data_IF_116772127604
#
_entry.id   IF_116772127604
#
_cell.length_a   1.000
_cell.length_b   1.000
_cell.length_c   1.000
_cell.angle_alpha   90.00
_cell.angle_beta   90.00
_cell.angle_gamma   90.00
#
_symmetry.space_group_name_H-M   'P 1'
#
loop_
_entity.id
_entity.type
_entity.pdbx_description
1 polymer ?
#
# COMPACT_ATOMS: atom_id res chain seq x y z
N UNK A 1 -14.85 -17.83 17.36
CA UNK A 1 -14.92 -18.40 15.92
C UNK A 1 -14.21 -19.60 15.07
N UNK A 2 -14.59 -20.16 13.98
CA UNK A 2 -14.31 -21.49 13.69
C UNK A 2 -13.63 -21.32 11.89
N UNK A 3 -12.60 -22.06 12.07
CA UNK A 3 -11.52 -21.45 10.69
C UNK A 3 -11.26 -23.36 10.35
N UNK A 4 -11.96 -23.95 8.83
CA UNK A 4 -11.73 -25.06 8.43
C UNK A 4 -10.54 -24.33 6.94
N UNK A 5 -9.49 -25.44 6.88
CA UNK A 5 -8.43 -25.00 5.95
C UNK A 5 -8.31 -26.84 5.20
N UNK A 6 -8.64 -26.14 3.69
CA UNK A 6 -9.24 -27.20 3.14
C UNK A 6 -7.57 -27.28 2.25
N UNK A 7 -6.55 -28.38 2.50
CA UNK A 7 -5.09 -28.18 1.91
C UNK A 7 -4.99 -29.86 1.79
N UNK A 8 -4.22 -29.72 1.04
CA UNK A 8 -3.38 -31.33 0.58
C UNK A 8 -2.13 -31.64 1.19
N UNK A 9 -2.06 -30.96 2.28
CA UNK A 9 -0.74 -30.92 3.35
C UNK A 9 -1.41 -30.30 4.75
N UNK A 10 -2.10 -30.64 5.73
CA UNK A 10 -2.47 -30.34 6.52
C UNK A 10 -1.51 -30.76 7.69
N UNK A 11 -0.14 -31.52 7.71
CA UNK A 11 1.18 -31.55 8.49
C UNK A 11 1.96 -29.96 8.15
N UNK A 12 1.62 -29.60 7.31
CA UNK A 12 2.53 -28.22 7.23
C UNK A 12 1.99 -27.29 8.05
N UNK A 13 0.80 -27.53 8.45
CA UNK A 13 -0.40 -26.39 9.20
C UNK A 13 -0.75 -27.03 10.71
N UNK A 14 -0.87 -27.76 11.09
CA UNK A 14 -1.21 -28.03 11.97
C UNK A 14 -0.61 -27.65 13.05
N UNK A 15 1.53 -28.47 13.32
CA UNK A 15 2.24 -27.83 13.81
C UNK A 15 2.31 -26.09 14.36
N UNK A 16 2.02 -25.52 13.44
CA UNK A 16 1.39 -24.01 13.55
C UNK A 16 0.26 -23.39 14.38
N UNK A 17 -0.53 -24.41 14.04
CA UNK A 17 -1.71 -24.15 14.89
C UNK A 17 -1.63 -24.71 16.57
N UNK A 18 -0.68 -25.51 16.57
CA UNK A 18 -0.36 -25.97 17.93
C UNK A 18 0.27 -24.91 18.69
N UNK A 19 1.46 -24.56 18.24
CA UNK A 19 2.00 -23.57 18.83
C UNK A 19 1.48 -22.45 19.36
N UNK A 20 2.41 -21.75 20.53
CA UNK A 20 2.32 -20.30 20.73
C UNK A 20 0.87 -19.86 21.51
N UNK A 21 0.26 -18.84 20.81
CA UNK A 21 -0.85 -18.13 20.97
C UNK A 21 -2.07 -18.54 20.01
N UNK A 22 -1.94 -19.17 19.08
CA UNK A 22 -2.51 -20.26 17.81
C UNK A 22 -2.76 -21.48 18.96
N UNK A 23 -1.96 -22.07 19.52
CA UNK A 23 -2.41 -23.04 20.21
C UNK A 23 -3.30 -23.28 21.43
N UNK A 24 -2.59 -22.03 22.45
CA UNK A 24 -3.42 -21.98 23.76
C UNK A 24 -4.84 -20.85 23.51
N UNK A 25 -5.08 -20.33 22.30
CA UNK A 25 -6.57 -20.14 21.83
C UNK A 25 -7.47 -21.25 21.69
N UNK A 26 -6.71 -22.08 20.81
CA UNK A 26 -7.73 -23.59 20.49
C UNK A 26 -7.94 -24.46 22.25
N UNK A 27 -6.66 -24.51 22.48
CA UNK A 27 -6.93 -24.97 24.58
C UNK A 27 -8.06 -24.51 24.72
N UNK A 28 -8.02 -22.90 24.59
CA UNK A 28 -9.15 -22.32 25.76
C UNK A 28 -10.66 -22.11 24.58
N UNK A 29 -10.88 -23.04 23.88
CA UNK A 29 -11.92 -22.45 23.07
C UNK A 29 -12.13 -21.51 22.29
N UNK A 30 -10.93 -20.95 22.31
CA UNK A 30 -11.42 -19.55 21.61
C UNK A 30 -11.74 -19.34 19.99
N UNK A 31 -11.18 -20.19 19.81
CA UNK A 31 -10.63 -20.66 18.29
C UNK A 31 -10.87 -22.13 17.91
N UNK A 32 -11.32 -22.22 16.82
CA UNK A 32 -11.65 -23.90 16.41
C UNK A 32 -11.19 -23.84 14.77
N UNK A 33 -9.61 -24.72 14.92
CA UNK A 33 -8.95 -24.38 13.49
C UNK A 33 -8.63 -25.92 12.88
N UNK A 34 -9.19 -26.20 11.96
CA UNK A 34 -9.32 -27.65 11.85
C UNK A 34 -9.07 -27.82 10.19
N UNK A 35 -8.21 -28.32 9.88
CA UNK A 35 -7.56 -28.95 8.91
C UNK A 35 -8.44 -30.19 8.32
N UNK A 36 -8.26 -30.31 6.41
CA UNK A 36 -9.19 -30.61 5.48
C UNK A 36 -8.49 -31.52 4.71
N UNK A 37 -8.30 -32.50 4.47
CA UNK A 37 -7.03 -33.47 3.57
C UNK A 37 -8.50 -33.72 2.66
N UNK A 38 -8.00 -32.62 1.54
CA UNK A 38 -8.10 -32.85 -0.03
C UNK A 38 -8.43 -34.02 -0.82
N UNK A 39 -7.38 -34.97 -0.64
CA UNK A 39 -7.26 -36.08 -1.24
C UNK A 39 -8.10 -37.21 -0.26
N UNK A 40 -9.07 -37.07 0.66
CA UNK A 40 -10.23 -37.86 1.02
C UNK A 40 -11.34 -37.45 0.13
N UNK A 41 -11.50 -36.31 -0.51
CA UNK A 41 -12.35 -36.06 -1.54
C UNK A 41 -12.82 -36.54 -2.57
N UNK A 42 -11.30 -36.67 -2.97
CA UNK A 42 -10.80 -37.29 -4.64
C UNK A 42 -11.88 -38.80 -4.91
N UNK A 43 -12.69 -39.34 -5.70
CA UNK A 43 -12.79 -40.23 -6.29
C UNK A 43 -11.87 -41.16 -7.37
N UNK A 44 -10.82 -40.27 -7.60
CA UNK A 44 -9.76 -41.15 -8.28
C UNK A 44 -8.95 -42.41 -7.21
N UNK A 45 -9.16 -43.43 -7.43
CA UNK A 45 -8.37 -44.59 -7.22
C UNK A 45 -7.19 -44.51 -5.97
N UNK A 46 -6.12 -43.48 -6.98
CA UNK A 46 -4.75 -43.16 -7.08
C UNK A 46 -4.88 -42.34 -6.04
N UNK A 47 -5.82 -41.38 -5.51
CA UNK A 47 -6.08 -40.30 -4.27
C UNK A 47 -5.21 -39.02 -5.07
N UNK A 48 -5.55 -38.84 -6.86
CA UNK A 48 -4.94 -37.69 -7.63
C UNK A 48 -5.61 -36.85 -7.53
N UNK A 49 -5.54 -35.17 -7.29
CA UNK A 49 -6.25 -34.33 -7.14
C UNK A 49 -5.80 -33.19 -8.35
N UNK A 50 -5.41 -33.69 -8.78
CA UNK A 50 -4.55 -32.91 -10.05
C UNK A 50 -4.70 -33.47 -10.99
N UNK A 51 -4.47 -32.34 -12.55
CA UNK A 51 -3.90 -32.96 -14.02
C UNK A 51 -3.74 -32.04 -14.66
N UNK A 52 -3.32 -32.20 -15.87
CA UNK A 52 -2.65 -31.22 -16.83
C UNK A 52 -3.70 -30.02 -17.10
N UNK A 53 -3.38 -28.65 -17.71
CA UNK A 53 -4.71 -28.18 -17.68
C UNK A 53 -4.60 -27.73 -19.41
N UNK A 54 -5.77 -27.80 -19.63
CA UNK A 54 -6.67 -27.48 -21.04
C UNK A 54 -6.03 -26.50 -21.80
N UNK A 55 -5.70 -26.38 -22.77
CA UNK A 55 -4.91 -25.43 -23.61
C UNK A 55 -3.56 -25.41 -23.73
N UNK A 56 -3.19 -26.51 -23.11
CA UNK A 56 -1.35 -26.89 -22.76
C UNK A 56 -0.85 -26.00 -21.91
N UNK A 57 0.80 -25.74 -21.29
CA UNK A 57 1.15 -25.14 -20.66
C UNK A 57 2.05 -26.18 -19.93
N UNK A 58 2.61 -25.46 -18.80
CA UNK A 58 3.79 -26.68 -17.51
C UNK A 58 2.79 -26.45 -16.66
N UNK A 59 3.10 -27.93 -15.77
CA UNK A 59 2.16 -28.01 -14.74
C UNK A 59 1.11 -28.51 -14.67
N UNK A 60 0.53 -28.77 -13.50
CA UNK A 60 -0.59 -29.37 -13.15
C UNK A 60 -1.96 -28.22 -12.44
N UNK A 61 -2.92 -28.92 -12.74
CA UNK A 61 -4.39 -27.68 -12.27
C UNK A 61 -5.27 -28.39 -11.34
N UNK A 62 -5.39 -28.49 -10.11
CA UNK A 62 -6.10 -29.03 -9.06
C UNK A 62 -7.48 -29.30 -9.57
N UNK A 63 -8.40 -30.51 -9.92
CA UNK A 63 -9.23 -31.27 -9.98
C UNK A 63 -10.52 -30.28 -9.54
N UNK A 64 -11.85 -29.79 -10.06
CA UNK A 64 -12.96 -29.28 -9.67
C UNK A 64 -13.67 -30.48 -8.27
N UNK A 65 -13.59 -31.73 -8.50
CA UNK A 65 -14.44 -32.60 -7.49
C UNK A 65 -14.18 -32.79 -6.70
N UNK A 66 -12.70 -32.68 -5.97
CA UNK A 66 -12.18 -32.70 -3.98
C UNK A 66 -12.68 -31.94 -4.10
N UNK A 67 -12.69 -30.71 -4.19
CA UNK A 67 -12.90 -29.10 -3.69
C UNK A 67 -14.25 -28.76 -3.74
N UNK A 68 -15.36 -29.59 -4.55
CA UNK A 68 -16.41 -29.02 -4.63
C UNK A 68 -17.17 -30.17 -3.30
N UNK A 69 -16.82 -30.90 -3.66
CA UNK A 69 -17.31 -32.42 -2.30
C UNK A 69 -17.02 -32.12 -1.06
N UNK A 70 -15.69 -31.82 -0.67
CA UNK A 70 -15.26 -31.22 0.10
C UNK A 70 -15.67 -29.83 0.73
N UNK A 71 -16.17 -28.85 0.21
CA UNK A 71 -17.40 -27.62 0.81
C UNK A 71 -18.43 -28.29 0.55
N UNK A 72 -19.17 -28.84 0.02
CA UNK A 72 -20.31 -29.16 0.66
C UNK A 72 -20.56 -30.33 1.71
N UNK A 73 -19.44 -31.24 2.05
CA UNK A 73 -19.46 -31.99 3.23
C UNK A 73 -19.21 -31.17 4.42
N UNK A 74 -18.16 -29.93 4.44
CA UNK A 74 -17.75 -28.87 5.80
C UNK A 74 -18.65 -28.23 5.92
N UNK A 75 -19.20 -26.96 4.91
CA UNK A 75 -20.45 -26.37 4.78
C UNK A 75 -21.47 -26.17 4.00
N UNK A 76 -22.19 -27.61 4.21
CA UNK A 76 -23.52 -27.48 3.48
C UNK A 76 -24.38 -26.08 3.52
N UNK A 77 -24.65 -25.95 4.58
CA UNK A 77 -25.31 -24.52 4.83
C UNK A 77 -24.88 -23.08 4.36
N UNK A 78 -23.65 -23.76 3.76
CA UNK A 78 -23.62 -21.91 3.17
C UNK A 78 -22.59 -21.07 4.18
N UNK A 79 -22.43 -21.13 5.49
CA UNK A 79 -22.45 -20.64 6.49
C UNK A 79 -21.04 -19.77 6.50
N UNK A 80 -20.26 -20.42 5.79
CA UNK A 80 -18.69 -19.86 5.92
C UNK A 80 -18.75 -19.17 4.83
N UNK A 81 -17.59 -18.00 5.41
CA UNK A 81 -17.23 -17.10 4.08
C UNK A 81 -15.81 -17.99 3.57
N UNK A 82 -16.30 -18.13 2.43
CA UNK A 82 -14.84 -18.89 1.51
C UNK A 82 -13.76 -18.62 0.63
N UNK A 83 -12.62 -18.80 0.93
CA UNK A 83 -11.91 -17.93 0.57
C UNK A 83 -10.54 -18.98 0.07
N UNK A 84 -10.20 -18.45 -1.09
CA UNK A 84 -9.01 -19.24 -1.65
C UNK A 84 -7.64 -18.16 -1.73
N UNK A 85 -6.86 -18.74 -1.56
CA UNK A 85 -5.25 -18.35 -1.48
C UNK A 85 -4.50 -17.93 -2.48
N UNK A 86 -4.45 -16.69 -3.43
CA UNK A 86 -4.37 -16.55 -4.36
C UNK A 86 -4.05 -15.13 -4.40
N UNK A 87 -2.14 -14.95 -5.48
CA UNK A 87 -2.15 -13.82 -5.70
C UNK A 87 -2.50 -12.69 -6.33
N UNK A 88 -3.62 -13.39 -7.11
CA UNK A 88 -4.53 -12.65 -7.94
C UNK A 88 -6.07 -11.87 -7.00
N UNK A 89 -5.82 -12.23 -5.85
CA UNK A 89 -7.08 -12.14 -4.98
C UNK A 89 -6.47 -10.62 -4.29
N UNK A 90 -7.58 -10.23 -3.36
CA UNK A 90 -7.11 -8.54 -2.61
C UNK A 90 -6.32 -9.07 -1.78
N UNK A 91 -5.30 -7.67 -1.34
CA UNK A 91 -4.02 -8.25 -1.04
C UNK A 91 -4.64 -8.21 0.66
N UNK A 92 -4.19 -8.53 1.50
CA UNK A 92 -4.61 -8.59 3.04
C UNK A 92 -4.17 -7.57 3.69
N UNK A 93 -4.58 -6.78 4.06
CA UNK A 93 -4.05 -5.64 5.02
C UNK A 93 -4.88 -5.89 6.00
N UNK A 94 -4.37 -5.02 7.36
CA UNK A 94 -5.67 -4.97 8.81
C UNK A 94 -6.33 -5.37 8.76
N UNK A 95 -7.26 -4.16 7.76
CA UNK A 95 -8.46 -3.76 7.33
C UNK A 95 -9.44 -5.35 6.85
N UNK A 96 -8.35 -5.99 6.26
CA UNK A 96 -9.06 -7.09 5.55
C UNK A 96 -9.11 -8.05 6.95
N UNK A 97 -8.30 -8.04 7.78
CA UNK A 97 -8.01 -8.85 8.98
C UNK A 97 -9.04 -8.82 9.88
N UNK A 98 -9.64 -7.60 10.12
CA UNK A 98 -11.00 -6.83 10.86
C UNK A 98 -12.00 -7.30 10.38
N UNK A 99 -12.36 -6.66 9.07
CA UNK A 99 -13.47 -7.67 8.26
C UNK A 99 -13.63 -9.27 8.47
N UNK A 100 -12.40 -10.18 8.18
CA UNK A 100 -12.33 -11.49 8.33
C UNK A 100 -12.45 -12.13 10.10
N UNK A 101 -12.85 -10.85 11.00
CA UNK A 101 -12.43 -11.29 12.21
C UNK A 101 -13.94 -11.20 12.81
N UNK A 102 -15.09 -10.38 11.63
CA UNK A 102 -16.50 -10.58 12.20
C UNK A 102 -17.20 -11.51 11.84
N UNK A 103 -15.93 -12.51 11.33
CA UNK A 103 -17.13 -13.48 10.39
C UNK A 103 -17.30 -14.69 11.80
N UNK A 104 -18.33 -15.48 12.00
CA UNK A 104 -18.60 -16.45 12.67
C UNK A 104 -17.66 -17.58 12.37
N UNK A 105 -17.60 -18.01 10.69
CA UNK A 105 -16.73 -19.04 10.16
C UNK A 105 -16.09 -18.58 8.68
N UNK A 106 -15.28 -19.37 8.76
CA UNK A 106 -14.18 -18.82 7.59
C UNK A 106 -13.80 -20.58 6.74
N UNK A 107 -13.95 -20.70 5.85
CA UNK A 107 -12.94 -21.74 4.79
C UNK A 107 -12.00 -21.16 3.95
N UNK A 108 -10.64 -21.58 4.39
CA UNK A 108 -9.73 -21.41 3.78
C UNK A 108 -8.97 -22.29 2.53
N UNK A 109 -9.20 -22.09 1.26
CA UNK A 109 -8.91 -23.01 0.53
C UNK A 109 -7.07 -22.88 -0.13
N UNK A 110 -6.45 -23.85 0.17
CA UNK A 110 -5.12 -23.56 -0.20
C UNK A 110 -5.39 -24.52 -1.22
N UNK A 111 -4.47 -23.43 -2.32
CA UNK A 111 -3.95 -23.90 -3.49
C UNK A 111 -3.04 -24.67 -3.87
N UNK A 112 -2.40 -25.29 -4.83
CA UNK A 112 -1.26 -26.02 -5.19
C UNK A 112 -0.90 -26.08 -6.92
N UNK A 113 0.32 -26.31 -7.32
CA UNK A 113 0.68 -26.41 -8.68
C UNK A 113 0.66 -24.85 -9.21
N UNK A 114 -0.06 -25.00 -10.52
CA UNK A 114 -0.40 -23.72 -11.53
C UNK A 114 -1.95 -23.17 -10.81
N UNK A 115 -2.52 -23.74 -9.82
CA UNK A 115 -3.86 -23.34 -8.96
C UNK A 115 -4.89 -24.71 -9.51
N UNK A 116 -5.54 -23.69 -9.04
CA UNK A 116 -7.43 -24.49 -8.98
C UNK A 116 -8.39 -24.21 -10.26
N UNK A 117 -9.06 -25.46 -10.43
CA UNK A 117 -10.24 -25.16 -11.66
C UNK A 117 -10.90 -24.32 -11.50
N UNK A 118 -10.92 -23.10 -11.72
CA UNK A 118 -12.39 -21.63 -11.80
C UNK A 118 -13.65 -22.10 -11.69
N UNK A 119 -13.76 -23.15 -12.44
CA UNK A 119 -15.18 -23.84 -11.74
C UNK A 119 -15.47 -24.15 -10.78
N UNK A 120 -14.61 -25.14 -9.81
CA UNK A 120 -14.83 -24.98 -8.28
C UNK A 120 -14.96 -23.70 -7.88
N UNK A 121 -14.11 -22.78 -7.77
CA UNK A 121 -13.88 -21.41 -7.32
C UNK A 121 -15.31 -20.76 -7.79
N UNK A 122 -15.94 -20.54 -8.76
CA UNK A 122 -17.17 -20.29 -9.30
C UNK A 122 -18.33 -20.88 -8.86
N UNK A 123 -18.30 -22.32 -8.76
CA UNK A 123 -19.28 -22.61 -7.93
C UNK A 123 -19.15 -22.75 -6.43
N UNK A 124 -18.50 -22.74 -5.78
CA UNK A 124 -18.48 -22.95 -4.50
C UNK A 124 -18.25 -21.00 -4.06
N UNK A 125 -18.10 -20.10 -4.96
CA UNK A 125 -18.31 -18.82 -4.38
C UNK A 125 -17.07 -18.69 -3.57
N UNK A 126 -16.29 -18.73 -4.15
CA UNK A 126 -14.66 -18.25 -3.38
C UNK A 126 -14.06 -16.99 -3.53
N UNK A 127 -14.20 -16.19 -2.80
CA UNK A 127 -13.70 -15.05 -2.69
C UNK A 127 -11.65 -15.11 -2.58
N UNK A 128 -11.01 -14.28 -3.57
CA UNK A 128 -9.60 -14.59 -3.81
C UNK A 128 -8.98 -13.79 -2.78
N UNK A 129 -8.16 -14.11 -1.90
CA UNK A 129 -7.01 -13.47 -1.16
C UNK A 129 -5.56 -13.64 -1.14
N UNK A 130 -5.10 -12.37 -1.27
CA UNK A 130 -2.93 -12.44 -1.59
C UNK A 130 -2.34 -11.99 -0.51
N UNK A 131 -1.64 -12.46 -0.41
CA UNK A 131 -0.83 -11.76 1.08
C UNK A 131 0.35 -11.25 0.48
N UNK A 132 0.50 -10.73 -0.85
CA UNK A 132 1.36 -10.06 -1.22
C UNK A 132 1.98 -10.42 -2.76
N UNK A 133 2.65 -9.25 -3.33
CA UNK A 133 3.12 -9.50 -4.89
C UNK A 133 4.39 -10.24 -4.95
N UNK A 134 4.03 -11.20 -4.20
CA UNK A 134 5.05 -12.48 -5.12
C UNK A 134 4.33 -14.09 -5.17
N UNK A 135 4.52 -14.79 -5.39
CA UNK A 135 4.92 -16.39 -5.96
C UNK A 135 5.16 -17.75 -4.66
N UNK A 136 3.88 -18.17 -3.85
CA UNK A 136 4.45 -19.21 -3.48
C UNK A 136 4.14 -20.89 -3.95
N UNK A 137 4.49 -22.07 -3.45
CA UNK A 137 4.24 -23.25 -3.73
C UNK A 137 2.91 -23.73 -3.47
N UNK A 138 2.46 -23.12 -2.15
CA UNK A 138 1.22 -23.48 -2.26
C UNK A 138 0.81 -22.66 -1.09
N UNK A 139 -0.88 -22.63 -0.47
CA UNK A 139 -1.98 -21.55 0.06
C UNK A 139 -1.37 -21.51 1.27
N UNK A 140 -0.62 -22.80 1.78
CA UNK A 140 -0.50 -23.18 3.24
C UNK A 140 -0.28 -22.03 4.18
N UNK A 141 1.38 -20.94 3.59
CA UNK A 141 1.60 -20.15 4.43
C UNK A 141 0.33 -19.09 4.60
N UNK A 142 0.12 -18.79 2.99
CA UNK A 142 -1.34 -17.87 3.06
C UNK A 142 -2.06 -17.92 3.44
N UNK A 143 -2.73 -19.19 4.07
CA UNK A 143 -3.91 -19.64 5.37
C UNK A 143 -3.24 -19.41 6.59
N UNK A 144 -2.25 -19.98 6.73
CA UNK A 144 -1.71 -19.64 8.27
C UNK A 144 -1.30 -18.12 8.88
N UNK A 145 -0.84 -17.49 7.58
CA UNK A 145 -1.05 -15.97 7.81
C UNK A 145 -2.31 -14.92 8.06
N UNK A 146 -3.18 -15.71 7.25
CA UNK A 146 -4.31 -14.98 7.53
C UNK A 146 -4.93 -15.60 8.73
N UNK A 147 -4.79 -16.84 9.21
CA UNK A 147 -5.26 -16.98 10.61
C UNK A 147 -4.68 -16.39 11.60
N UNK A 148 -3.06 -16.33 11.86
CA UNK A 148 -2.60 -15.67 13.13
C UNK A 148 -2.79 -14.50 12.98
N UNK A 149 -3.14 -13.00 11.55
CA UNK A 149 -3.98 -12.19 11.72
C UNK A 149 -5.41 -12.03 12.30
N UNK A 150 -6.41 -12.75 11.91
CA UNK A 150 -7.52 -13.02 12.19
C UNK A 150 -7.78 -13.09 13.43
N UNK A 151 -6.84 -14.46 14.18
CA UNK A 151 -6.87 -15.20 15.43
C UNK A 151 -6.57 -14.47 16.82
N UNK A 152 -6.02 -13.15 16.23
CA UNK A 152 -5.04 -11.75 17.02
C UNK A 152 -6.73 -11.39 17.58
N UNK A 153 -7.57 -10.83 16.60
CA UNK A 153 -8.61 -9.82 16.43
C UNK A 153 -9.74 -10.63 17.49
N UNK A 154 -9.73 -12.01 17.71
CA UNK A 154 -10.49 -12.75 18.28
C UNK A 154 -10.56 -12.22 20.16
N UNK A 155 -12.07 -11.76 20.10
CA UNK A 155 -11.72 -11.43 22.02
C UNK A 155 -11.31 -12.98 22.63
N UNK A 156 -10.27 -12.29 23.38
CA UNK A 156 -9.84 -13.01 24.32
C UNK A 156 -8.65 -13.86 23.93
N UNK A 157 -8.06 -14.17 22.78
CA UNK A 157 -7.06 -14.55 22.27
C UNK A 157 -5.54 -13.74 23.19
N UNK A 158 -5.53 -12.17 22.82
CA UNK A 158 -4.83 -11.72 23.28
C UNK A 158 -5.35 -11.10 24.63
N UNK A 159 -4.54 -11.59 25.78
CA UNK A 159 -4.86 -11.37 27.04
C UNK A 159 -5.06 -9.90 27.46
N UNK A 160 -4.78 -8.72 26.85
CA UNK A 160 -4.90 -7.81 26.45
C UNK A 160 -5.46 -6.83 25.89
N UNK A 161 -6.44 -6.02 25.89
CA UNK A 161 -7.00 -5.46 25.29
C UNK A 161 -6.38 -3.95 24.84
N UNK A 162 -5.09 -3.78 25.40
CA UNK A 162 -4.40 -2.39 25.22
C UNK A 162 -3.25 -3.06 24.09
N UNK A 163 -2.92 -4.39 24.08
CA UNK A 163 -2.27 -3.99 23.43
C UNK A 163 -2.30 -3.79 21.92
N UNK A 164 -3.46 -4.21 21.61
CA UNK A 164 -4.10 -4.29 19.80
C UNK A 164 -3.99 -2.73 19.49
N UNK A 165 -4.47 -1.64 20.48
CA UNK A 165 -4.47 -0.10 20.21
C UNK A 165 -3.74 0.46 19.08
N UNK A 166 -2.24 0.15 19.85
CA UNK A 166 -1.13 0.96 19.24
C UNK A 166 -0.35 0.28 18.17
N UNK A 167 -0.70 -0.98 17.56
CA UNK A 167 -0.26 -1.68 16.81
C UNK A 167 -0.04 -0.65 15.33
N UNK A 168 0.90 -1.16 14.53
CA UNK A 168 1.44 -0.79 13.26
C UNK A 168 0.37 -1.21 12.22
N UNK A 169 -0.59 -0.36 11.62
CA UNK A 169 -1.59 -0.25 11.04
C UNK A 169 -3.15 -0.14 11.21
N UNK A 170 -3.00 -0.29 12.83
CA UNK A 170 -4.03 -0.07 13.30
C UNK A 170 -5.06 1.82 13.45
N UNK A 171 -3.98 2.38 14.16
CA UNK A 171 -4.20 3.76 13.29
C UNK A 171 -3.80 4.60 12.41
N UNK A 172 -3.27 3.72 11.18
CA UNK A 172 -2.76 3.89 9.92
C UNK A 172 -1.39 4.73 9.94
N UNK A 173 -0.57 4.15 11.40
CA UNK A 173 0.86 4.39 11.44
C UNK A 173 1.47 3.50 11.40
N UNK A 174 2.88 3.08 11.95
CA UNK A 174 4.00 1.94 12.35
C UNK A 174 4.26 2.60 13.58
N UNK A 175 4.25 1.42 14.51
CA UNK A 175 5.01 1.45 15.73
C UNK A 175 5.97 2.07 16.07
N UNK A 176 6.19 2.69 16.96
CA UNK A 176 7.27 3.27 17.77
C UNK A 176 8.33 2.05 18.31
N UNK A 177 9.62 2.67 18.05
CA UNK A 177 10.79 1.83 19.03
C UNK A 177 10.45 1.53 20.48
N UNK A 178 10.86 -0.07 20.41
CA UNK A 178 10.66 -0.92 21.61
C UNK A 178 11.95 -1.10 22.36
N UNK A 179 12.21 -1.03 23.32
CA UNK A 179 12.86 -0.84 24.57
C UNK A 179 12.61 -2.06 25.63
N UNK A 180 13.65 -2.59 25.64
CA UNK A 180 13.50 -3.58 27.21
C UNK A 180 14.50 -3.37 28.33
N UNK A 181 14.74 -3.83 28.93
CA UNK A 181 16.44 -4.18 30.15
C UNK A 181 17.15 -4.92 29.40
N UNK A 182 18.26 -4.88 29.65
CA UNK A 182 19.22 -3.75 30.98
C UNK A 182 18.79 -2.01 30.04
N UNK A 183 18.91 -1.47 30.78
CA UNK A 183 18.69 0.18 30.72
C UNK A 183 20.01 1.33 29.05
N UNK A 184 20.92 0.17 29.35
CA UNK A 184 22.09 0.19 28.47
C UNK A 184 22.58 -1.17 27.98
N UNK A 185 23.00 -1.36 26.79
CA UNK A 185 23.36 -2.38 25.98
C UNK A 185 24.34 -1.89 25.37
N UNK A 186 25.81 -2.29 25.39
CA UNK A 186 26.83 -1.90 24.51
C UNK A 186 27.11 -0.22 24.57
N UNK A 187 26.78 0.39 25.23
CA UNK A 187 27.06 1.98 25.27
C UNK A 187 25.88 2.28 24.54
N UNK A 188 24.79 1.72 24.02
CA UNK A 188 23.71 2.15 23.46
C UNK A 188 22.33 2.70 24.62
N UNK A 189 22.06 3.35 25.19
CA UNK A 189 20.81 4.28 26.25
C UNK A 189 19.63 3.85 25.46
N UNK A 190 18.92 3.20 26.41
CA UNK A 190 17.33 3.67 26.57
C UNK A 190 17.11 5.04 26.76
N UNK A 191 15.92 5.54 25.80
CA UNK A 191 15.84 7.00 25.65
C UNK A 191 15.62 7.51 27.51
N UNK A 192 16.09 8.44 27.65
CA UNK A 192 15.54 8.49 29.08
C UNK A 192 13.89 9.22 29.52
N UNK A 193 13.37 9.51 28.58
CA UNK A 193 11.63 9.82 28.34
C UNK A 193 11.40 8.65 29.20
N UNK A 194 11.60 7.22 28.66
CA UNK A 194 11.05 5.88 29.08
C UNK A 194 11.78 5.19 30.39
N UNK A 195 12.49 6.00 31.09
CA UNK A 195 13.15 5.88 32.45
C UNK A 195 12.46 6.55 33.40
N UNK A 196 11.36 7.89 33.16
CA UNK A 196 11.18 8.68 34.08
C UNK A 196 9.66 8.57 34.50
N UNK A 197 9.01 7.68 33.83
CA UNK A 197 7.60 7.09 34.80
C UNK A 197 6.59 7.87 34.14
N UNK A 198 7.16 9.07 33.41
CA UNK A 198 5.82 10.25 32.86
C UNK A 198 4.84 9.95 31.94
N UNK A 199 4.16 9.15 32.30
CA UNK A 199 3.12 8.74 31.06
C UNK A 199 2.89 9.50 29.82
N UNK A 200 2.50 10.92 30.06
CA UNK A 200 2.18 11.75 29.35
C UNK A 200 3.55 12.37 27.97
N UNK A 201 4.32 12.63 28.45
CA UNK A 201 5.91 12.52 27.62
C UNK A 201 6.09 11.36 27.34
N UNK A 202 5.80 10.23 27.64
CA UNK A 202 6.28 8.39 26.92
C UNK A 202 5.14 8.62 26.18
N UNK A 203 3.95 8.80 26.17
CA UNK A 203 2.74 8.59 25.15
C UNK A 203 3.05 10.01 24.08
N UNK A 204 4.18 11.05 24.32
CA UNK A 204 3.78 12.00 23.18
C UNK A 204 5.26 11.56 22.54
N UNK A 205 6.15 11.00 23.14
CA UNK A 205 7.57 10.65 22.32
C UNK A 205 7.09 9.17 21.73
N UNK A 206 6.36 8.47 22.07
CA UNK A 206 6.03 7.27 21.36
C UNK A 206 5.01 7.85 20.18
N UNK A 207 4.37 8.73 19.83
CA UNK A 207 3.49 9.12 19.02
C UNK A 207 4.58 9.90 17.57
N UNK A 208 5.77 10.60 18.57
CA UNK A 208 6.64 11.42 17.39
C UNK A 208 7.18 10.28 16.85
N UNK A 209 7.90 9.33 17.30
CA UNK A 209 8.64 8.28 16.87
C UNK A 209 7.88 7.24 15.94
N UNK A 210 6.97 6.94 15.96
CA UNK A 210 5.76 6.30 15.42
C UNK A 210 5.18 7.29 14.03
N UNK A 211 5.36 8.22 13.55
CA UNK A 211 5.07 9.11 12.87
C UNK A 211 5.97 9.61 12.31
N UNK A 212 7.71 9.80 12.67
CA UNK A 212 8.64 9.96 12.02
C UNK A 212 9.20 8.66 11.27
N UNK A 213 8.97 7.21 11.93
CA UNK A 213 9.62 5.86 11.27
C UNK A 213 8.12 6.07 10.28
N UNK A 214 7.18 6.58 10.58
CA UNK A 214 6.26 6.35 9.20
C UNK A 214 6.74 7.23 7.85
N UNK A 215 6.44 8.27 8.40
CA UNK A 215 7.39 8.70 7.46
C UNK A 215 8.70 8.65 6.62
N UNK A 216 9.83 7.91 7.22
CA UNK A 216 11.01 7.36 6.52
C UNK A 216 10.19 6.12 5.92
N UNK A 217 9.93 5.07 6.68
CA UNK A 217 9.50 3.79 5.74
C UNK A 217 8.44 3.46 4.96
N UNK A 218 7.13 4.20 5.15
CA UNK A 218 6.01 4.23 4.51
C UNK A 218 5.03 5.16 4.69
N UNK A 219 5.85 6.69 3.49
CA UNK A 219 5.02 7.33 3.60
C UNK A 219 3.51 7.26 2.74
N UNK A 220 3.38 6.40 2.42
CA UNK A 220 2.15 6.11 1.56
C UNK A 220 0.76 6.10 2.59
N UNK A 221 1.44 5.36 3.98
CA UNK A 221 0.50 5.31 4.69
C UNK A 221 0.09 7.12 5.56
N UNK A 222 0.77 8.04 5.05
CA UNK A 222 0.57 9.48 5.68
C UNK A 222 -0.58 9.91 4.91
N UNK A 223 -1.60 9.08 3.85
CA UNK A 223 -2.75 9.80 3.18
C UNK A 223 -3.62 10.51 4.65
N UNK A 224 -4.55 10.57 4.05
CA UNK A 224 -6.07 11.27 5.16
C UNK A 224 -5.36 11.11 6.36
N UNK A 225 -5.30 12.62 6.94
CA UNK A 225 -3.92 12.74 8.03
C UNK A 225 -4.70 12.29 9.07
N UNK A 226 -3.65 11.79 10.03
CA UNK A 226 -4.13 11.14 11.39
C UNK A 226 -5.01 12.19 12.08
N UNK A 227 -6.36 11.53 12.41
CA UNK A 227 -7.30 12.54 13.07
C UNK A 227 -7.33 13.44 14.16
N UNK A 228 -6.35 13.11 14.79
CA UNK A 228 -5.72 14.09 15.81
C UNK A 228 -4.86 15.55 15.49
N UNK A 229 -5.28 16.18 16.16
CA UNK A 229 -4.92 17.53 15.63
C UNK A 229 -3.02 17.88 16.48
N UNK A 230 -2.87 17.22 17.15
CA UNK A 230 -1.83 17.04 18.01
C UNK A 230 -0.48 16.52 17.02
N UNK A 231 -1.34 15.15 16.36
CA UNK A 231 -0.50 14.33 15.44
C UNK A 231 -0.26 15.18 14.05
N UNK A 232 -0.76 15.73 13.99
CA UNK A 232 -0.83 16.75 12.42
C UNK A 232 0.52 17.83 12.91
N UNK A 233 -0.04 18.47 13.79
CA UNK A 233 1.11 19.56 14.31
C UNK A 233 2.58 19.03 14.26
N UNK A 234 2.87 18.08 15.19
CA UNK A 234 3.93 17.31 15.58
C UNK A 234 4.50 16.54 13.89
N UNK A 235 3.49 16.02 12.82
CA UNK A 235 4.26 15.53 11.88
C UNK A 235 4.48 16.99 10.79
N UNK A 236 3.80 18.21 10.65
CA UNK A 236 4.38 19.25 10.37
C UNK A 236 5.74 19.55 10.89
N UNK A 237 5.82 19.56 11.88
CA UNK A 237 7.03 20.12 12.68
C UNK A 237 8.34 18.67 12.27
N UNK A 238 7.89 17.68 12.17
CA UNK A 238 9.23 16.54 11.74
C UNK A 238 9.21 17.14 9.91
N UNK A 239 8.18 17.23 9.11
CA UNK A 239 8.72 17.58 7.84
C UNK A 239 9.10 18.98 7.69
N UNK A 240 9.05 20.03 8.41
CA UNK A 240 9.76 21.51 8.32
C UNK A 240 11.48 21.45 8.74
N UNK A 241 11.55 20.22 9.57
CA UNK A 241 13.33 19.78 9.80
C UNK A 241 13.70 19.62 8.94
N UNK A 242 15.08 20.18 8.47
CA UNK A 242 15.88 19.58 7.25
C UNK A 242 16.48 18.17 7.60
N UNK A 243 16.31 18.00 8.03
CA UNK A 243 16.82 15.93 8.78
C UNK A 243 16.07 15.00 8.10
N UNK A 244 14.42 15.41 7.48
CA UNK A 244 13.63 14.59 7.18
C UNK A 244 13.99 14.78 5.52
N UNK A 245 14.28 15.79 5.45
CA UNK A 245 14.40 16.00 3.87
C UNK A 245 15.49 15.25 3.24
N UNK A 246 17.09 15.23 3.98
CA UNK A 246 18.16 14.47 3.84
C UNK A 246 18.00 13.11 3.94
N UNK A 247 17.15 12.38 5.17
CA UNK A 247 16.86 11.36 5.62
C UNK A 247 16.59 10.56 3.96
N UNK A 248 15.22 11.12 3.48
CA UNK A 248 14.78 10.88 2.11
C UNK A 248 15.24 10.93 1.17
N UNK A 249 16.47 12.17 0.98
CA UNK A 249 17.49 12.23 0.14
C UNK A 249 18.01 10.91 -0.17
N UNK A 250 18.68 10.14 0.99
CA UNK A 250 19.96 9.16 1.19
C UNK A 250 19.93 8.00 0.83
N UNK A 251 18.21 7.41 0.98
CA UNK A 251 18.49 5.95 1.21
C UNK A 251 17.40 6.10 -0.50
N UNK A 252 18.44 5.60 -1.34
CA UNK A 252 17.40 5.20 -2.76
C UNK A 252 16.43 4.62 -2.39
N UNK A 253 14.88 5.16 -3.01
CA UNK A 253 14.11 4.42 -3.40
C UNK A 253 14.45 4.00 -4.75
N UNK A 254 14.28 2.72 -4.84
CA UNK A 254 14.08 1.78 -6.09
C UNK A 254 12.63 1.54 -6.21
N UNK A 255 11.57 2.47 -7.28
CA UNK A 255 10.50 1.91 -7.16
C UNK A 255 10.30 1.96 -8.73
N UNK A 256 10.23 0.78 -9.69
CA UNK A 256 10.13 0.72 -11.07
C UNK A 256 9.52 1.56 -11.73
N UNK A 257 9.91 2.80 -12.83
CA UNK A 257 9.21 3.30 -14.07
C UNK A 257 10.48 3.31 -14.36
N UNK A 258 10.16 2.01 -14.73
CA UNK A 258 10.81 1.81 -16.33
C UNK A 258 10.02 1.53 -17.62
N UNK A 259 9.71 2.51 -18.13
CA UNK A 259 9.31 2.32 -19.17
C UNK A 259 8.81 4.19 -20.08
N UNK A 260 9.97 5.25 -20.03
CA UNK A 260 9.97 6.22 -20.08
C UNK A 260 11.11 6.80 -20.60
N UNK A 261 12.03 5.81 -21.05
CA UNK A 261 13.52 6.42 -21.33
C UNK A 261 13.06 6.54 -22.88
N UNK A 262 12.91 7.35 -22.99
CA UNK A 262 13.61 8.83 -24.50
C UNK A 262 12.51 9.63 -24.59
N UNK A 263 12.92 10.44 -23.87
CA UNK A 263 12.79 12.15 -24.08
C UNK A 263 14.03 12.74 -23.49
N UNK A 264 14.99 13.27 -24.23
CA UNK A 264 16.11 14.03 -23.54
C UNK A 264 15.43 15.54 -22.71
N UNK A 265 16.27 15.28 -21.94
CA UNK A 265 16.50 16.57 -20.60
C UNK A 265 15.78 17.48 -20.51
N UNK A 266 15.13 17.49 -18.73
CA UNK A 266 14.36 18.79 -18.84
C UNK A 266 15.17 19.83 -18.66
N UNK A 267 14.96 21.19 -19.56
CA UNK A 267 15.69 21.80 -19.85
C UNK A 267 16.60 23.00 -18.84
N UNK A 268 17.74 22.52 -18.43
CA UNK A 268 18.14 23.12 -17.02
C UNK A 268 18.01 24.89 -16.97
N UNK A 269 18.38 25.53 -18.00
CA UNK A 269 17.17 26.90 -17.93
C UNK A 269 15.92 27.23 -17.44
N UNK A 270 14.97 26.11 -17.04
CA UNK A 270 13.80 25.91 -16.65
C UNK A 270 14.18 26.24 -14.97
N UNK A 271 15.35 25.28 -14.83
CA UNK A 271 15.15 25.36 -12.84
C UNK A 271 16.32 26.60 -12.78
N UNK A 272 16.85 27.16 -13.28
CA UNK A 272 17.44 28.29 -13.43
C UNK A 272 16.44 29.50 -13.23
N UNK A 273 15.20 29.73 -14.26
CA UNK A 273 14.44 30.94 -14.36
C UNK A 273 13.47 30.42 -13.32
N UNK A 274 12.97 29.53 -12.88
CA UNK A 274 11.83 29.37 -12.03
C UNK A 274 12.23 28.87 -10.42
N UNK A 275 13.48 28.44 -10.25
CA UNK A 275 13.46 28.10 -9.01
C UNK A 275 14.18 29.49 -8.30
N UNK A 276 14.26 29.60 -6.99
CA UNK A 276 14.97 30.51 -6.45
C UNK A 276 15.89 29.93 -6.29
N UNK A 277 17.03 31.01 -5.81
CA UNK A 277 18.36 30.78 -6.96
C UNK A 277 19.42 29.96 -5.22
N UNK A 278 19.00 29.61 -4.53
CA UNK A 278 19.23 29.38 -2.91
C UNK A 278 18.97 27.73 -3.42
N UNK A 279 17.85 27.33 -3.76
CA UNK A 279 16.77 26.01 -4.00
C UNK A 279 17.62 25.26 -5.37
N UNK A 280 18.16 26.22 -6.24
CA UNK A 280 18.93 25.88 -7.65
C UNK A 280 19.69 24.51 -7.62
N UNK A 281 20.67 24.39 -6.71
CA UNK A 281 21.59 23.61 -7.05
C UNK A 281 20.92 22.19 -6.31
N UNK A 282 19.57 22.23 -5.23
CA UNK A 282 19.11 20.70 -4.99
C UNK A 282 18.21 20.51 -6.45
N UNK A 283 17.69 21.19 -6.88
CA UNK A 283 16.97 20.63 -8.14
C UNK A 283 17.48 20.17 -9.39
N UNK A 284 19.03 20.91 -9.48
CA UNK A 284 19.88 20.02 -10.14
C UNK A 284 20.92 18.92 -10.75
N UNK A 285 20.88 18.51 -8.58
CA UNK A 285 20.83 17.51 -8.36
C UNK A 285 20.13 16.35 -8.56
N UNK A 286 19.29 16.40 -8.63
CA UNK A 286 18.34 15.37 -8.95
C UNK A 286 18.34 14.48 -10.52
N UNK A 287 19.50 13.50 -10.16
CA UNK A 287 19.59 12.90 -11.35
C UNK A 287 18.77 12.11 -12.28
N UNK A 288 17.51 12.28 -12.09
CA UNK A 288 16.44 11.94 -13.45
C UNK A 288 15.28 12.98 -13.48
N UNK A 289 15.10 12.79 -14.62
CA UNK A 289 13.63 13.15 -15.00
C UNK A 289 12.62 13.17 -14.14
N UNK A 290 11.87 12.48 -14.18
CA UNK A 290 11.01 12.22 -13.00
C UNK A 290 11.11 13.13 -11.54
N UNK A 291 12.33 13.06 -10.88
CA UNK A 291 12.63 13.48 -9.66
C UNK A 291 12.59 14.66 -9.90
N UNK A 292 13.07 15.51 -11.13
CA UNK A 292 13.00 16.73 -11.09
C UNK A 292 11.58 17.18 -11.31
N UNK A 293 10.62 16.47 -12.06
CA UNK A 293 9.50 16.88 -12.39
C UNK A 293 8.11 16.82 -11.28
N UNK A 294 8.83 15.85 -10.32
CA UNK A 294 7.99 15.62 -8.54
C UNK A 294 8.66 17.07 -7.75
N UNK A 295 9.74 16.89 -7.79
CA UNK A 295 10.29 18.59 -7.42
C UNK A 295 9.52 19.56 -7.60
N UNK A 296 9.46 19.97 -9.13
CA UNK A 296 8.76 21.28 -9.41
C UNK A 296 7.25 21.40 -9.22
N UNK A 297 6.76 19.96 -9.43
CA UNK A 297 5.11 20.26 -8.99
C UNK A 297 5.26 20.48 -7.85
N UNK A 298 6.13 19.64 -6.70
CA UNK A 298 5.94 20.23 -5.35
C UNK A 298 6.21 21.29 -4.94
N UNK A 299 7.48 22.02 -6.19
CA UNK A 299 7.42 23.72 -5.38
C UNK A 299 6.12 24.49 -6.20
N UNK A 300 5.51 24.12 -7.03
CA UNK A 300 4.65 24.89 -7.74
C UNK A 300 3.38 24.77 -6.96
N UNK A 301 2.83 23.73 -5.91
CA UNK A 301 1.90 23.80 -5.16
C UNK A 301 2.46 24.28 -4.19
N UNK A 302 3.48 24.72 -3.69
CA UNK A 302 4.01 25.62 -2.65
C UNK A 302 4.12 27.28 -2.79
N UNK A 303 3.76 27.39 -4.42
CA UNK A 303 3.43 28.86 -4.54
C UNK A 303 5.47 29.38 -4.53
N UNK A 304 6.47 28.46 -4.65
CA UNK A 304 7.53 28.70 -5.03
C UNK A 304 8.02 28.87 -6.15
N UNK A 305 7.19 29.48 -7.29
CA UNK A 305 7.54 29.27 -8.54
C UNK A 305 7.36 31.00 -8.79
N UNK A 306 7.68 31.59 -9.29
CA UNK A 306 7.47 33.46 -9.59
C UNK A 306 6.35 33.19 -10.60
N UNK A 307 5.32 34.00 -10.04
CA UNK A 307 3.95 34.15 -10.39
C UNK A 307 2.65 33.60 -10.31
N UNK A 308 3.26 32.13 -9.64
CA UNK A 308 1.84 31.52 -9.03
C UNK A 308 1.58 31.64 -7.34
N UNK A 309 2.43 32.52 -6.79
CA UNK A 309 2.06 33.18 -5.61
C UNK A 309 0.91 34.61 -5.71
N UNK A 310 1.75 35.11 -6.90
CA UNK A 310 0.74 36.09 -7.44
C UNK A 310 -0.82 36.01 -8.28
N UNK A 311 -1.11 35.32 -8.03
CA UNK A 311 -2.33 34.88 -8.57
C UNK A 311 -3.11 35.08 -8.08
N UNK A 312 -4.49 35.84 -8.34
CA UNK A 312 -5.75 36.23 -7.61
C UNK A 312 -6.21 34.98 -7.67
N UNK A 313 -6.74 35.11 -6.20
CA UNK A 313 -7.65 33.66 -5.67
C UNK A 313 -8.42 32.91 -6.13
N UNK A 314 -9.33 34.01 -7.50
CA UNK A 314 -10.00 33.29 -8.27
C UNK A 314 -9.49 32.87 -9.70
N UNK A 315 -7.67 32.52 -9.82
CA UNK A 315 -7.68 32.00 -10.92
C UNK A 315 -6.95 29.97 -10.69
N UNK A 316 -7.47 29.51 -11.05
CA UNK A 316 -6.92 28.22 -10.56
C UNK A 316 -5.95 27.78 -12.11
N UNK A 317 -4.32 28.11 -11.63
CA UNK A 317 -3.24 27.54 -12.22
C UNK A 317 -3.36 26.02 -11.97
N UNK A 318 -3.05 25.14 -13.48
CA UNK A 318 -3.42 24.13 -13.90
C UNK A 318 -1.88 24.03 -14.37
N UNK A 319 -0.92 22.83 -14.24
CA UNK A 319 -0.38 22.35 -14.83
C UNK A 319 -0.08 20.86 -15.73
N UNK A 320 -0.37 21.33 -16.91
CA UNK A 320 -0.97 20.11 -18.07
C UNK A 320 0.36 19.54 -18.91
N UNK A 321 0.23 18.51 -18.88
CA UNK A 321 1.77 17.36 -19.44
C UNK A 321 0.85 16.99 -20.53
N UNK A 322 1.11 17.77 -22.08
CA UNK A 322 0.81 17.19 -23.34
C UNK A 322 2.10 16.39 -23.75
N UNK A 323 1.90 15.23 -24.55
CA UNK A 323 3.03 13.93 -25.20
C UNK A 323 3.58 14.95 -26.14
N UNK A 324 5.04 14.88 -25.76
CA UNK A 324 6.05 15.95 -26.75
C UNK A 324 6.44 17.04 -26.16
N UNK A 325 5.63 17.94 -25.74
CA UNK A 325 5.84 19.45 -25.31
C UNK A 325 5.02 19.79 -23.83
N UNK A 326 5.39 20.75 -23.32
CA UNK A 326 5.22 20.79 -21.72
C UNK A 326 5.12 22.31 -21.66
N UNK A 327 3.49 22.73 -21.25
CA UNK A 327 3.39 24.23 -21.19
C UNK A 327 2.64 24.11 -19.59
N UNK A 328 3.10 25.35 -19.16
CA UNK A 328 1.77 25.81 -18.06
C UNK A 328 0.79 26.38 -18.55
N UNK A 329 -0.32 26.35 -17.95
CA UNK A 329 -1.34 27.27 -18.47
C UNK A 329 -1.91 27.49 -17.37
N UNK A 330 -2.80 29.52 -17.31
CA UNK A 330 -3.34 29.96 -16.48
C UNK A 330 -5.05 29.87 -16.66
N UNK A 331 -5.63 29.56 -15.63
CA UNK A 331 -6.76 29.44 -16.03
C UNK A 331 -8.02 30.14 -15.40
N UNK A 332 -9.09 31.17 -15.06
CA UNK A 332 -9.70 31.79 -14.97
C UNK A 332 -10.73 30.76 -14.38
N UNK A 333 -11.56 30.89 -13.08
CA UNK A 333 -12.21 30.41 -12.73
C UNK A 333 -13.85 29.93 -13.59
N UNK A 334 -14.29 28.79 -13.78
CA UNK A 334 -15.56 28.95 -15.02
C UNK A 334 -15.23 28.28 -16.50
N UNK A 335 -13.74 28.25 -16.52
CA UNK A 335 -13.41 27.85 -18.18
C UNK A 335 -13.45 26.73 -18.97
N UNK A 336 -13.70 25.81 -18.03
CA UNK A 336 -13.44 24.53 -18.07
C UNK A 336 -14.53 23.67 -19.85
N UNK A 337 -15.57 24.17 -19.68
CA UNK A 337 -16.43 23.88 -20.89
C UNK A 337 -16.19 25.06 -22.04
N UNK A 338 -15.73 24.80 -22.87
CA UNK A 338 -15.41 25.47 -24.57
C UNK A 338 -13.93 26.31 -24.07
N UNK A 339 -12.75 25.65 -23.95
CA UNK A 339 -11.50 26.08 -24.03
C UNK A 339 -10.97 26.50 -25.50
N UNK A 340 -11.48 26.59 -26.62
CA UNK A 340 -11.35 26.95 -27.87
C UNK A 340 -11.25 28.62 -27.92
N UNK A 341 -11.84 29.37 -27.43
CA UNK A 341 -12.14 31.14 -28.07
C UNK A 341 -11.66 32.31 -26.67
N UNK A 342 -11.11 31.71 -25.64
CA UNK A 342 -11.33 32.77 -24.31
C UNK A 342 -9.89 32.49 -23.86
N UNK A 343 -9.06 33.12 -24.32
CA UNK A 343 -7.69 33.13 -23.74
C UNK A 343 -7.15 34.34 -23.63
N UNK A 344 -7.68 35.63 -22.93
CA UNK A 344 -6.80 36.82 -23.11
C UNK A 344 -5.22 36.95 -22.32
N UNK A 345 -4.26 36.92 -22.78
CA UNK A 345 -2.95 36.99 -22.80
C UNK A 345 -2.34 38.30 -22.21
N UNK A 346 -1.72 38.72 -21.69
CA UNK A 346 -1.22 40.10 -21.91
C UNK A 346 0.28 40.02 -22.89
N UNK A 347 0.19 41.38 -23.00
CA UNK A 347 1.34 41.62 -24.53
C UNK A 347 2.56 41.44 -24.69
N UNK A 348 3.20 40.67 -23.23
CA UNK A 348 4.48 40.18 -23.39
C UNK A 348 4.62 38.87 -23.47
N UNK A 349 3.84 38.07 -24.31
CA UNK A 349 4.16 36.94 -24.45
C UNK A 349 3.56 36.07 -26.19
N UNK A 350 4.63 35.66 -26.94
CA UNK A 350 4.64 35.66 -28.15
C UNK A 350 3.69 33.77 -28.39
N UNK A 351 2.65 34.10 -28.92
CA UNK A 351 1.94 32.69 -29.49
C UNK A 351 2.44 32.15 -30.44
N UNK A 352 2.41 30.17 -30.15
CA UNK A 352 2.91 29.38 -31.27
C UNK A 352 1.46 28.80 -30.94
N UNK A 353 1.31 28.42 -32.06
CA UNK A 353 -0.08 28.03 -32.60
C UNK A 353 0.27 26.13 -32.73
N UNK A 354 -0.37 25.35 -32.60
CA UNK A 354 0.30 23.85 -32.74
C UNK A 354 -1.30 23.07 -32.98
N UNK A 355 -1.44 22.67 -33.83
CA UNK A 355 -2.48 21.85 -34.37
C UNK A 355 -2.26 20.36 -34.58
N UNK A 356 -2.70 19.10 -34.05
CA UNK A 356 -2.56 17.97 -33.80
C UNK A 356 -4.30 17.12 -33.82
N UNK A 357 -4.60 16.54 -35.53
CA UNK A 357 -5.98 16.12 -35.64
C UNK A 357 -6.89 17.45 -35.50
N UNK A 358 -7.93 17.28 -35.43
CA UNK A 358 -9.24 18.48 -35.38
C UNK A 358 -8.97 19.11 -34.37
N UNK A 359 -8.02 19.20 -33.52
CA UNK A 359 -7.97 19.97 -31.91
C UNK A 359 -6.76 21.09 -32.75
N UNK A 360 -6.93 22.87 -32.61
CA UNK A 360 -6.06 23.49 -32.19
C UNK A 360 -5.78 23.74 -31.19
N UNK A 361 -4.62 24.20 -31.14
CA UNK A 361 -3.81 24.81 -29.30
C UNK A 361 -2.92 25.98 -29.38
N UNK A 362 -3.08 26.64 -28.26
CA UNK A 362 -2.14 27.71 -28.19
C UNK A 362 -1.27 27.56 -27.12
N UNK A 363 -0.14 27.94 -26.94
CA UNK A 363 1.42 27.91 -26.18
C UNK A 363 1.84 29.72 -26.04
N UNK A 364 2.05 30.08 -24.99
CA UNK A 364 2.56 31.07 -24.63
C UNK A 364 3.60 30.80 -24.13
N UNK A 365 4.54 31.88 -24.38
CA UNK A 365 6.54 31.88 -24.11
C UNK A 365 6.52 32.80 -23.37
N UNK A 366 6.89 33.38 -22.21
CA UNK A 366 7.19 34.98 -21.80
C UNK A 366 8.84 34.70 -22.67
N UNK A 367 8.99 36.04 -23.17
CA UNK A 367 10.38 36.51 -23.60
C UNK A 367 11.10 37.17 -22.33
N UNK A 368 12.23 36.82 -21.85
CA UNK A 368 13.06 37.22 -21.31
C UNK A 368 13.96 37.57 -22.10
N UNK A 369 13.84 39.10 -21.39
CA UNK A 369 14.95 39.86 -22.67
C UNK A 369 16.54 39.50 -22.19
N UNK A 370 17.28 39.40 -22.89
CA UNK A 370 18.83 39.10 -22.49
C UNK A 370 19.72 39.33 -21.39
#
# INVERSE_FOLDING_TARGET
>A
MRIDVLTLFPEMVEPVLSGSILGRARAAGLLDVRTAQLRDWTTHRQRMTDDYPFGGGAGMVMYAQPIVDAVQALDPGHAARRIYLSPRGRTLTQRVAEELAGEERLLLLCGHYEGVDQRALDMCGFEELSIGDYVLTGGELGALVVIDAVARLVPGVLGSDESSRDESFTTGLLEYPQYTRPASFRGMNVPDVLLQGNHADIHRWRMEQSLRLTLERRPDLLGDAPADEDARDMLARLCAGADAVEAIAARGVNAECASLAEADAFPKHWIEAFIPEQNRKAAKRACSYDRQLKYFHRAFERGLVPGAADAPDDVELRLIYLPEKRVLIRLAEGSAEGLGDRVEIDETWTRTRVVKGNRTWFAAKQEVSE
#
